data_IF_055088497755
#
_entry.id   IF_055088497755
#
_cell.length_a   1.000
_cell.length_b   1.000
_cell.length_c   1.000
_cell.angle_alpha   90.00
_cell.angle_beta   90.00
_cell.angle_gamma   90.00
#
_symmetry.space_group_name_H-M   'P 1'
#
loop_
_entity.id
_entity.type
_entity.pdbx_description
1 polymer ?
#
# COMPACT_ATOMS: atom_id res chain seq x y z
N UNK A 1 -36.07 -37.58 -1.29
CA UNK A 1 -35.95 -37.44 -0.11
C UNK A 1 -33.76 -37.55 -0.34
N UNK A 2 -32.83 -36.68 -1.41
CA UNK A 2 -32.20 -37.17 -2.24
C UNK A 2 -31.03 -35.92 -1.80
N UNK A 3 -30.81 -35.14 -1.13
CA UNK A 3 -29.75 -34.23 -1.15
C UNK A 3 -29.10 -33.85 0.31
N UNK A 4 -28.01 -34.93 0.69
CA UNK A 4 -26.87 -33.86 1.89
C UNK A 4 -25.42 -35.33 1.70
N UNK A 5 -25.10 -36.12 0.53
CA UNK A 5 -23.97 -36.75 0.74
C UNK A 5 -22.92 -36.02 0.11
N UNK A 6 -22.62 -35.19 0.00
CA UNK A 6 -21.66 -34.29 -0.48
C UNK A 6 -20.74 -33.37 0.48
N UNK A 7 -19.93 -33.53 1.64
CA UNK A 7 -18.98 -32.67 2.12
C UNK A 7 -17.96 -31.91 1.14
N UNK A 8 -18.08 -30.67 0.35
CA UNK A 8 -17.08 -29.75 0.10
C UNK A 8 -16.62 -29.03 0.40
N UNK A 9 -15.25 -29.08 0.67
CA UNK A 9 -14.38 -27.89 1.82
C UNK A 9 -13.58 -27.90 0.79
N UNK A 10 -13.22 -26.06 0.53
CA UNK A 10 -12.92 -25.46 -0.44
C UNK A 10 -11.57 -24.62 0.18
N UNK A 11 -10.66 -24.58 0.04
CA UNK A 11 -9.35 -24.00 0.03
C UNK A 11 -8.66 -23.22 -0.69
N UNK A 12 -9.47 -22.12 -0.88
CA UNK A 12 -9.06 -21.14 -2.55
C UNK A 12 -7.45 -20.69 -2.44
N UNK A 13 -6.93 -20.48 -1.30
CA UNK A 13 -5.19 -20.58 -1.30
C UNK A 13 -4.54 -21.33 -1.41
N UNK A 14 -4.82 -22.51 -1.29
CA UNK A 14 -4.04 -23.91 -1.53
C UNK A 14 -4.62 -24.72 -2.80
N UNK A 15 -5.04 -23.94 -3.58
CA UNK A 15 -5.76 -24.68 -5.14
C UNK A 15 -6.43 -26.00 -4.63
N UNK A 16 -7.40 -26.18 -3.64
CA UNK A 16 -7.38 -27.29 -3.49
C UNK A 16 -9.18 -27.79 -2.67
N UNK A 17 -10.23 -28.04 -3.67
CA UNK A 17 -10.93 -28.79 -3.51
C UNK A 17 -10.93 -29.84 -3.23
N UNK A 18 -11.50 -29.79 -2.05
CA UNK A 18 -11.57 -31.57 -1.16
C UNK A 18 -13.46 -32.17 -1.17
N UNK A 19 -13.60 -33.02 -2.07
CA UNK A 19 -15.02 -33.53 -2.05
C UNK A 19 -14.46 -34.61 -2.01
N UNK A 20 -15.56 -35.00 -0.41
CA UNK A 20 -15.40 -35.98 0.27
C UNK A 20 -16.60 -36.88 -0.23
N UNK A 21 -16.91 -38.08 -0.56
CA UNK A 21 -18.01 -38.74 -1.18
C UNK A 21 -17.91 -40.42 -0.29
N UNK A 22 -18.81 -40.98 0.59
CA UNK A 22 -18.62 -42.49 0.94
C UNK A 22 -17.49 -42.44 1.46
N UNK A 23 -16.46 -41.60 1.90
CA UNK A 23 -15.31 -41.71 2.85
C UNK A 23 -14.30 -41.88 2.19
N UNK A 24 -14.27 -41.41 0.56
CA UNK A 24 -12.91 -41.07 -0.49
C UNK A 24 -13.04 -39.54 -0.69
N UNK A 25 -11.91 -39.41 -0.52
CA UNK A 25 -11.42 -38.19 -0.94
C UNK A 25 -10.82 -37.56 -2.06
N UNK A 26 -11.16 -36.89 -3.28
CA UNK A 26 -11.12 -36.48 -4.30
C UNK A 26 -10.55 -35.38 -4.29
N UNK A 27 -8.97 -35.08 -4.55
CA UNK A 27 -8.31 -33.55 -4.79
C UNK A 27 -8.24 -32.99 -6.10
N UNK A 28 -9.22 -31.85 -6.89
CA UNK A 28 -9.35 -30.82 -7.45
C UNK A 28 -8.35 -29.93 -7.48
N UNK A 29 -7.08 -29.97 -8.22
CA UNK A 29 -6.14 -28.51 -8.49
C UNK A 29 -6.56 -27.99 -9.47
N UNK A 30 -7.09 -26.46 -9.64
CA UNK A 30 -7.73 -25.64 -10.73
C UNK A 30 -6.60 -24.73 -10.60
N UNK A 31 -6.62 -23.98 -11.77
CA UNK A 31 -5.60 -22.49 -12.30
C UNK A 31 -4.72 -22.40 -11.31
N UNK A 32 -3.31 -21.93 -11.68
CA UNK A 32 -2.29 -21.29 -11.08
C UNK A 32 -2.53 -20.78 -9.73
N UNK A 33 -2.00 -20.97 -8.81
CA UNK A 33 -2.15 -20.73 -6.85
C UNK A 33 -1.84 -19.53 -7.33
N UNK A 34 -3.05 -18.27 -6.62
CA UNK A 34 -2.39 -17.64 -6.26
C UNK A 34 -1.34 -17.42 -5.03
N UNK A 35 -0.16 -16.25 -5.88
CA UNK A 35 0.71 -15.92 -5.28
C UNK A 35 1.36 -14.29 -5.09
N UNK A 36 1.03 -13.73 -3.96
CA UNK A 36 0.90 -12.52 -3.75
C UNK A 36 2.39 -11.83 -3.08
N UNK A 37 3.00 -11.06 -4.25
CA UNK A 37 3.88 -10.27 -3.87
C UNK A 37 3.97 -8.77 -3.67
N UNK A 38 4.45 -8.27 -3.47
CA UNK A 38 4.74 -7.02 -2.09
C UNK A 38 5.66 -5.93 -2.65
N UNK A 39 5.66 -5.11 -3.12
CA UNK A 39 6.83 -4.45 -3.33
C UNK A 39 6.97 -3.12 -2.34
N UNK A 40 7.33 -2.87 -1.49
CA UNK A 40 7.88 -1.86 -0.70
C UNK A 40 8.64 -0.74 -1.17
N UNK A 41 8.18 0.43 -1.90
CA UNK A 41 9.05 1.65 -2.11
C UNK A 41 9.69 2.31 -0.91
N UNK A 42 10.75 2.77 -0.74
CA UNK A 42 11.64 3.21 0.90
C UNK A 42 12.62 4.07 -0.02
N UNK A 43 12.57 5.04 0.80
CA UNK A 43 13.73 6.43 1.41
C UNK A 43 13.49 6.78 2.19
N UNK A 44 12.53 7.05 2.83
CA UNK A 44 12.19 7.71 3.74
C UNK A 44 10.81 7.06 4.96
N UNK A 45 10.94 6.47 6.14
CA UNK A 45 9.71 6.33 6.67
C UNK A 45 9.94 5.24 7.48
N UNK A 46 11.45 4.70 7.73
CA UNK A 46 11.57 3.13 8.00
C UNK A 46 11.53 2.35 8.98
N UNK A 47 10.67 3.48 10.29
CA UNK A 47 10.33 3.72 11.49
C UNK A 47 8.34 3.15 11.44
N UNK A 48 8.41 3.01 10.40
CA UNK A 48 6.88 2.76 9.59
C UNK A 48 7.21 1.13 9.27
N UNK A 49 7.86 0.69 8.53
CA UNK A 49 7.91 -0.26 7.62
C UNK A 49 8.05 -2.01 8.56
N UNK A 50 8.25 -2.02 9.59
CA UNK A 50 7.86 -3.06 10.45
C UNK A 50 6.52 -3.30 10.38
N UNK A 51 5.61 -2.54 11.14
CA UNK A 51 4.40 -2.53 11.68
C UNK A 51 3.37 -2.48 9.82
N UNK A 52 4.02 -1.69 9.01
CA UNK A 52 3.02 -1.89 7.78
C UNK A 52 3.35 -3.37 7.42
N UNK A 53 4.26 -3.91 7.67
CA UNK A 53 4.69 -5.64 6.92
C UNK A 53 3.91 -6.24 7.74
N UNK A 54 3.74 -5.95 9.34
CA UNK A 54 3.26 -7.34 10.27
C UNK A 54 1.42 -6.93 9.83
N UNK A 55 1.15 -5.86 9.35
CA UNK A 55 -0.30 -6.04 8.82
C UNK A 55 -0.36 -6.61 7.84
N UNK A 56 0.16 -7.02 6.58
CA UNK A 56 -0.33 -8.06 5.82
C UNK A 56 0.59 -9.16 5.53
N UNK A 57 1.62 -9.63 6.41
CA UNK A 57 2.90 -10.35 6.31
C UNK A 57 1.69 -12.17 6.37
N UNK A 58 1.19 -12.13 7.21
CA UNK A 58 0.52 -13.31 6.78
C UNK A 58 -0.64 -13.90 6.02
N UNK A 59 -0.59 -12.65 4.91
CA UNK A 59 -1.53 -12.46 3.70
C UNK A 59 -1.25 -12.53 2.42
N UNK A 60 0.60 -12.78 2.35
CA UNK A 60 1.20 -12.05 1.52
C UNK A 60 2.03 -13.69 1.13
N UNK A 61 2.99 -13.78 -0.36
CA UNK A 61 3.86 -14.88 -0.17
C UNK A 61 5.36 -14.17 -0.20
N UNK A 62 5.47 -13.29 -0.87
CA UNK A 62 6.66 -12.73 -1.14
C UNK A 62 6.60 -10.77 -0.84
N UNK A 63 7.54 -10.40 -0.13
CA UNK A 63 7.64 -9.24 0.26
C UNK A 63 9.62 -8.68 -0.14
N UNK A 64 9.32 -7.65 -0.92
CA UNK A 64 10.72 -6.82 -1.10
C UNK A 64 10.40 -5.66 -0.97
N UNK A 65 11.72 -5.44 -0.37
CA UNK A 65 12.25 -3.39 -0.45
C UNK A 65 12.80 -3.02 -1.28
N UNK A 66 11.90 -2.45 -2.09
CA UNK A 66 13.35 -1.39 -3.46
C UNK A 66 13.56 -0.04 -2.59
N UNK A 67 15.23 0.26 -2.07
CA UNK A 67 15.07 1.16 -1.24
C UNK A 67 16.36 2.39 -1.77
N UNK A 68 16.34 3.34 -1.40
CA UNK A 68 17.63 4.02 -2.11
C UNK A 68 18.59 4.85 -1.16
N UNK A 69 19.62 5.14 -1.17
CA UNK A 69 20.17 6.12 -0.14
C UNK A 69 20.35 7.70 -0.25
N UNK A 70 19.67 8.12 -1.57
CA UNK A 70 19.69 9.24 -1.74
C UNK A 70 18.43 9.48 -2.38
N UNK A 71 17.93 10.63 -2.02
CA UNK A 71 16.59 11.33 -2.25
C UNK A 71 16.56 11.79 -3.74
N UNK A 72 15.43 12.30 -4.67
CA UNK A 72 15.92 12.55 -5.55
C UNK A 72 15.85 14.03 -5.93
N UNK A 73 16.26 14.87 -4.48
CA UNK A 73 16.63 15.83 -4.18
C UNK A 73 17.48 16.13 -3.37
N UNK A 74 18.62 15.19 -3.84
CA UNK A 74 20.07 14.72 -3.06
C UNK A 74 20.16 14.35 -1.23
N UNK A 75 19.07 14.89 -0.68
CA UNK A 75 18.82 14.25 0.89
C UNK A 75 19.62 12.98 1.14
N UNK A 76 20.58 12.66 2.02
CA UNK A 76 21.01 11.46 2.77
C UNK A 76 19.63 10.64 3.43
N UNK A 77 18.92 9.16 2.94
CA UNK A 77 18.61 8.52 3.67
C UNK A 77 18.97 8.44 5.31
N UNK A 78 18.58 7.76 5.95
CA UNK A 78 18.95 7.63 7.71
C UNK A 78 19.86 6.82 7.65
N UNK A 79 21.20 6.90 8.79
CA UNK A 79 22.46 6.72 8.64
C UNK A 79 21.96 4.99 9.31
N UNK A 80 20.62 4.30 9.64
CA UNK A 80 20.43 3.04 10.19
C UNK A 80 19.56 2.33 9.22
N UNK A 81 18.87 2.97 8.00
CA UNK A 81 18.14 2.63 7.58
C UNK A 81 18.64 1.04 6.97
N UNK A 82 19.74 0.94 6.43
CA UNK A 82 20.42 -0.23 6.19
C UNK A 82 20.40 -1.31 7.66
N UNK A 83 20.49 -0.57 8.58
CA UNK A 83 20.04 -1.72 9.97
C UNK A 83 19.20 -2.28 10.18
N UNK A 84 18.05 -1.33 9.99
CA UNK A 84 16.63 -1.41 10.10
C UNK A 84 16.33 -2.66 8.70
N UNK A 85 16.67 -2.50 7.40
CA UNK A 85 16.30 -3.97 6.69
C UNK A 85 17.13 -5.25 6.84
N UNK A 86 18.15 -4.61 6.97
CA UNK A 86 19.24 -6.08 7.47
C UNK A 86 18.30 -7.12 8.79
N UNK A 87 17.86 -6.39 9.25
CA UNK A 87 17.08 -6.45 10.92
C UNK A 87 15.69 -7.45 9.83
N UNK A 88 15.11 -6.71 9.49
CA UNK A 88 14.24 -7.07 8.72
C UNK A 88 13.76 -8.35 8.15
N UNK A 89 14.92 -8.86 7.50
CA UNK A 89 15.64 -9.92 6.55
C UNK A 89 15.92 -10.89 7.32
N UNK A 90 16.57 -10.95 8.23
CA UNK A 90 16.64 -11.60 9.32
C UNK A 90 15.51 -12.28 10.37
N UNK A 91 15.07 -11.09 10.80
CA UNK A 91 13.50 -11.77 11.08
C UNK A 91 12.41 -12.28 10.49
N UNK A 92 13.04 -12.54 8.94
CA UNK A 92 12.14 -13.27 8.00
C UNK A 92 10.39 -12.49 8.04
N UNK A 93 10.29 -10.85 7.93
CA UNK A 93 9.68 -9.97 7.66
C UNK A 93 9.77 -10.21 5.99
N UNK A 94 10.83 -9.51 5.71
CA UNK A 94 11.34 -9.52 4.08
C UNK A 94 11.75 -10.38 3.50
N UNK A 95 11.83 -10.72 2.18
CA UNK A 95 11.83 -11.69 1.31
C UNK A 95 13.67 -11.44 0.60
N UNK A 96 13.42 -10.32 -0.13
CA UNK A 96 14.56 -9.78 -0.63
C UNK A 96 14.54 -7.93 -0.68
N UNK A 97 15.92 -7.29 -0.59
CA UNK A 97 16.41 -5.97 -0.76
C UNK A 97 17.20 -5.94 -1.84
N UNK A 98 16.69 -4.52 -2.23
CA UNK A 98 17.19 -4.14 -3.60
C UNK A 98 17.48 -2.52 -3.20
N UNK A 99 19.08 -2.38 -3.52
CA UNK A 99 19.50 -0.95 -3.68
C UNK A 99 19.18 -0.60 -5.12
N UNK A 100 18.04 0.49 -5.01
CA UNK A 100 17.89 1.13 -6.36
C UNK A 100 19.24 2.68 -6.20
N UNK A 101 19.98 2.31 -6.87
CA UNK A 101 20.68 3.35 -7.08
C UNK A 101 20.96 4.24 -8.84
N UNK A 102 20.82 5.29 -8.36
CA UNK A 102 20.52 6.24 -9.77
C UNK A 102 21.57 7.70 -9.87
N UNK A 103 21.71 8.02 -10.67
CA UNK A 103 21.92 9.54 -10.37
C UNK A 103 20.98 10.11 -10.88
N UNK A 104 20.53 11.00 -9.95
CA UNK A 104 19.35 12.13 -10.19
C UNK A 104 19.58 13.57 -10.61
N UNK A 105 20.78 13.65 -10.65
CA UNK A 105 21.33 15.03 -11.41
C UNK A 105 20.54 15.09 -12.50
N UNK A 106 19.92 14.55 -13.44
CA UNK A 106 18.83 14.57 -14.90
C UNK A 106 18.03 15.54 -14.63
N UNK A 107 17.58 16.15 -15.90
CA UNK A 107 16.29 17.24 -15.91
C UNK A 107 14.90 16.12 -16.02
N UNK A 108 15.18 15.03 -15.80
CA UNK A 108 14.20 13.98 -15.52
C UNK A 108 13.05 13.99 -14.66
N UNK A 109 11.76 14.11 -14.77
CA UNK A 109 10.74 13.75 -13.93
C UNK A 109 11.08 12.90 -12.53
N UNK A 110 10.75 13.27 -11.54
CA UNK A 110 10.60 12.17 -10.49
C UNK A 110 9.40 11.20 -10.12
N UNK A 111 8.45 11.73 -11.15
CA UNK A 111 7.38 10.38 -11.20
C UNK A 111 8.60 9.50 -12.08
N UNK A 112 9.21 9.92 -12.77
CA UNK A 112 9.76 8.38 -13.66
C UNK A 112 10.71 7.80 -12.57
N UNK A 113 11.83 8.47 -11.69
CA UNK A 113 12.44 7.40 -10.84
C UNK A 113 11.40 6.61 -9.90
N UNK A 114 10.06 7.24 -9.59
CA UNK A 114 9.28 6.47 -9.03
C UNK A 114 8.77 5.28 -9.50
N UNK A 115 8.37 5.91 -10.64
CA UNK A 115 7.65 4.62 -11.41
C UNK A 115 9.06 3.50 -11.89
N UNK A 116 10.07 3.93 -11.88
CA UNK A 116 11.39 2.33 -12.16
C UNK A 116 11.05 1.92 -11.04
N UNK A 117 11.69 2.50 -9.96
CA UNK A 117 11.69 1.85 -8.44
C UNK A 117 10.60 1.00 -8.31
N UNK A 118 9.02 1.14 -8.64
CA UNK A 118 8.03 0.25 -8.67
C UNK A 118 8.48 -0.74 -9.53
N UNK A 119 8.99 -0.43 -10.79
CA UNK A 119 8.84 -1.20 -11.58
C UNK A 119 10.19 -2.46 -11.52
N UNK A 120 10.74 -2.05 -10.46
CA UNK A 120 12.00 -2.91 -10.25
C UNK A 120 11.47 -3.95 -9.36
N UNK A 121 10.25 -3.34 -8.16
CA UNK A 121 9.61 -4.10 -6.90
C UNK A 121 8.94 -5.33 -8.14
N UNK A 122 8.32 -4.94 -9.05
CA UNK A 122 7.24 -5.68 -9.89
C UNK A 122 8.21 -7.28 -10.28
N UNK A 123 9.23 -6.54 -10.73
CA UNK A 123 9.92 -7.82 -11.72
C UNK A 123 11.02 -8.42 -10.58
N UNK A 124 11.11 -7.98 -9.32
CA UNK A 124 11.53 -9.07 -8.54
C UNK A 124 10.28 -10.07 -7.68
N UNK A 125 9.18 -9.41 -7.72
CA UNK A 125 8.16 -10.33 -7.30
C UNK A 125 7.79 -11.46 -8.59
N UNK A 126 7.95 -10.80 -9.75
CA UNK A 126 7.62 -11.66 -10.87
C UNK A 126 8.81 -12.39 -11.04
N UNK A 127 10.09 -12.31 -10.39
CA UNK A 127 11.25 -13.30 -10.79
C UNK A 127 11.09 -14.70 -9.96
N UNK A 128 10.33 -14.14 -8.29
CA UNK A 128 10.32 -15.21 -6.94
C UNK A 128 8.62 -15.80 -7.67
N UNK A 129 8.13 -15.39 -8.69
CA UNK A 129 7.51 -16.86 -9.63
C UNK A 129 5.56 -16.39 -8.65
N UNK A 130 5.79 -14.61 -8.54
CA UNK A 130 4.33 -14.24 -7.85
C UNK A 130 3.48 -14.29 -9.20
N UNK A 131 2.10 -14.25 -8.82
CA UNK A 131 1.03 -14.42 -9.80
C UNK A 131 0.28 -13.23 -9.83
N UNK A 132 0.24 -12.38 -8.31
CA UNK A 132 -0.59 -10.99 -8.18
C UNK A 132 0.72 -10.17 -7.68
N UNK A 133 0.08 -8.74 -7.32
CA UNK A 133 1.27 -7.72 -7.41
C UNK A 133 0.29 -7.14 -6.27
N UNK A 134 1.11 -6.09 -5.34
CA UNK A 134 0.73 -5.20 -5.07
C UNK A 134 1.90 -4.24 -4.32
N UNK A 135 1.85 -2.33 -4.99
CA UNK A 135 3.09 -1.47 -4.84
C UNK A 135 2.81 -1.10 -3.38
N UNK A 136 3.53 -0.88 -2.66
CA UNK A 136 3.37 0.03 -1.07
C UNK A 136 3.89 0.64 -0.89
N UNK A 137 3.75 1.50 0.02
CA UNK A 137 4.16 2.79 0.25
C UNK A 137 4.57 1.96 1.69
N UNK A 138 5.69 2.53 2.98
CA UNK A 138 6.02 2.22 3.96
C UNK A 138 4.63 2.68 5.31
N UNK A 139 4.05 3.47 4.21
CA UNK A 139 2.87 4.26 5.42
C UNK A 139 1.93 3.65 5.18
N UNK A 140 1.41 2.53 4.64
CA UNK A 140 0.02 2.24 4.14
C UNK A 140 0.21 0.89 4.77
N UNK A 141 -1.20 0.68 5.33
CA UNK A 141 -1.60 -0.47 6.27
C UNK A 141 -2.90 -1.42 6.09
N UNK A 142 -3.23 -2.76 5.76
CA UNK A 142 -4.08 -2.64 5.53
C UNK A 142 -4.98 -3.81 7.11
N UNK A 143 -6.42 -4.29 7.53
CA UNK A 143 -6.73 -5.31 8.17
C UNK A 143 -6.39 -6.38 7.40
N UNK A 144 -5.67 -7.37 7.99
CA UNK A 144 -5.66 -8.79 7.62
C UNK A 144 -6.90 -9.54 7.22
N UNK A 145 -7.70 -9.39 7.96
CA UNK A 145 -9.08 -10.10 7.69
C UNK A 145 -9.80 -9.64 6.34
N UNK A 146 -9.39 -8.01 6.40
CA UNK A 146 -10.41 -7.50 4.86
C UNK A 146 -9.32 -7.89 3.97
N UNK A 147 -7.93 -7.62 4.22
CA UNK A 147 -6.56 -8.24 2.91
C UNK A 147 -7.37 -9.37 2.44
N UNK A 148 -7.34 -10.78 3.24
CA UNK A 148 -7.73 -11.84 2.68
C UNK A 148 -8.83 -12.06 2.25
N UNK A 149 -10.02 -11.42 2.87
CA UNK A 149 -11.53 -11.67 1.99
C UNK A 149 -11.30 -10.96 0.54
N UNK A 150 -11.04 -10.09 0.26
CA UNK A 150 -10.48 -8.97 -0.82
C UNK A 150 -9.81 -9.86 -1.89
N UNK A 151 -8.66 -10.58 -1.36
CA UNK A 151 -7.80 -11.98 -1.88
C UNK A 151 -8.31 -13.01 -2.43
N UNK A 152 -9.26 -13.16 -1.72
CA UNK A 152 -10.41 -14.15 -2.26
C UNK A 152 -11.12 -14.07 -3.02
N UNK A 153 -12.08 -12.48 -2.91
CA UNK A 153 -12.87 -12.45 -4.12
C UNK A 153 -12.15 -12.14 -5.74
N UNK A 154 -10.90 -11.17 -5.63
CA UNK A 154 -10.02 -11.50 -6.63
C UNK A 154 -9.78 -12.77 -7.22
N UNK A 155 -9.49 -14.04 -6.78
CA UNK A 155 -9.35 -14.86 -7.29
C UNK A 155 -10.41 -15.53 -7.70
N UNK A 156 -11.40 -15.75 -6.88
CA UNK A 156 -12.65 -16.08 -7.36
C UNK A 156 -13.09 -15.87 -8.54
N UNK A 157 -13.28 -14.45 -8.62
CA UNK A 157 -13.78 -13.68 -9.45
C UNK A 157 -12.75 -13.06 -10.61
N UNK A 158 -11.64 -13.78 -10.79
CA UNK A 158 -10.64 -13.57 -12.18
C UNK A 158 -10.68 -12.08 -12.34
N UNK A 159 -10.10 -11.44 -11.03
CA UNK A 159 -10.09 -9.56 -11.52
C UNK A 159 -8.44 -9.41 -11.82
N UNK A 160 -8.02 -8.88 -13.22
CA UNK A 160 -6.98 -8.50 -12.58
C UNK A 160 -6.41 -7.49 -12.48
N UNK A 161 -7.12 -5.92 -12.26
CA UNK A 161 -6.59 -5.25 -11.48
C UNK A 161 -7.71 -4.76 -10.24
N UNK A 162 -7.83 -3.81 -9.06
CA UNK A 162 -8.50 -3.53 -8.35
C UNK A 162 -7.76 -2.30 -8.30
N UNK A 163 -8.98 -1.56 -7.10
CA UNK A 163 -8.37 -0.11 -6.15
C UNK A 163 -9.58 -0.74 -4.79
N UNK A 164 -8.89 0.44 -3.87
CA UNK A 164 -9.49 0.48 -2.24
C UNK A 164 -9.77 1.62 -2.54
N UNK A 165 -11.06 2.60 -1.46
CA UNK A 165 -10.83 3.50 -0.34
C UNK A 165 -9.55 3.44 0.19
N UNK A 166 -9.47 4.68 0.88
CA UNK A 166 -8.48 5.10 1.67
C UNK A 166 -8.87 5.84 3.14
N UNK A 167 -8.27 5.27 4.11
CA UNK A 167 -8.60 5.94 5.47
C UNK A 167 -7.30 6.94 5.62
N UNK A 168 -6.93 8.54 6.08
CA UNK A 168 -6.10 9.33 5.93
C UNK A 168 -6.09 9.68 7.57
N UNK A 169 -4.67 8.90 8.38
CA UNK A 169 -4.59 9.40 9.47
C UNK A 169 -3.71 10.87 9.48
N UNK A 170 -4.19 11.35 11.06
CA UNK A 170 -3.25 12.60 11.15
C UNK A 170 -2.55 12.69 12.79
N UNK A 171 -1.13 12.52 12.68
CA UNK A 171 -0.15 12.96 13.96
C UNK A 171 0.30 11.89 14.81
N UNK A 172 -0.71 10.78 14.75
CA UNK A 172 -1.31 9.28 15.34
C UNK A 172 -1.45 8.73 15.14
N UNK A 173 -1.67 7.49 14.96
CA UNK A 173 -2.77 6.77 14.92
C UNK A 173 -3.79 6.11 15.30
N UNK A 174 -4.49 7.37 16.18
CA UNK A 174 -5.19 7.45 16.90
C UNK A 174 -6.73 8.18 16.71
N UNK A 175 -6.06 8.88 15.37
CA UNK A 175 -6.83 10.55 14.77
C UNK A 175 -6.89 10.03 13.12
N UNK A 176 -7.93 10.12 12.65
CA UNK A 176 -8.22 9.57 11.25
C UNK A 176 -9.10 10.58 10.44
N UNK A 177 -9.09 11.14 9.07
CA UNK A 177 -10.30 11.89 8.36
C UNK A 177 -11.25 11.01 8.55
N UNK A 178 -12.39 11.41 8.66
CA UNK A 178 -13.96 10.72 8.58
C UNK A 178 -14.04 11.48 6.97
N UNK A 179 -13.60 10.38 6.30
CA UNK A 179 -13.61 10.08 4.80
C UNK A 179 -15.34 10.66 4.32
N UNK A 180 -15.43 11.93 4.08
CA UNK A 180 -16.80 12.19 3.15
C UNK A 180 -15.70 11.68 1.49
N UNK A 181 -15.52 9.94 0.93
CA UNK A 181 -15.15 9.53 -0.66
C UNK A 181 -15.97 10.68 -1.29
N UNK A 182 -17.36 10.94 -1.07
CA UNK A 182 -17.74 11.51 -1.62
C UNK A 182 -17.77 13.23 -2.82
N UNK A 183 -15.73 13.59 -2.10
CA UNK A 183 -15.85 15.09 -2.37
C UNK A 183 -14.95 14.75 -3.86
N UNK A 184 -13.67 14.28 -3.23
CA UNK A 184 -12.75 13.67 -4.45
C UNK A 184 -12.76 12.27 -5.05
N UNK A 185 -13.28 11.46 -4.51
CA UNK A 185 -13.39 10.64 -5.69
C UNK A 185 -11.42 9.58 -5.42
N UNK A 186 -10.69 9.89 -4.52
CA UNK A 186 -9.61 9.46 -5.13
C UNK A 186 -9.47 7.80 -4.39
N UNK A 187 -8.81 7.11 -5.02
CA UNK A 187 -8.58 5.50 -4.75
C UNK A 187 -6.99 5.57 -4.54
N UNK A 188 -6.75 4.50 -4.12
CA UNK A 188 -5.38 3.45 -4.48
C UNK A 188 -5.31 2.20 -5.29
N UNK A 189 -4.82 2.27 -6.03
CA UNK A 189 -4.47 0.47 -6.83
C UNK A 189 -3.54 -0.20 -5.59
N UNK A 190 -4.98 -1.43 -5.69
CA UNK A 190 -4.61 -2.53 -4.50
C UNK A 190 -3.78 -3.82 -5.27
N UNK A 191 -4.39 -4.84 -5.13
CA UNK A 191 -3.74 -6.44 -5.73
C UNK A 191 -4.12 -6.43 -7.42
N UNK A 192 -3.15 -6.62 -8.42
CA UNK A 192 -3.09 -6.47 -9.74
C UNK A 192 -2.28 -7.77 -9.91
N UNK A 193 -2.82 -8.54 -11.13
CA UNK A 193 -2.31 -9.56 -11.42
C UNK A 193 -0.71 -9.39 -12.05
N UNK A 194 -0.35 -10.04 -12.07
CA UNK A 194 1.01 -10.30 -12.95
C UNK A 194 0.83 -10.92 -14.34
N UNK A 195 0.64 -9.99 -15.56
CA UNK A 195 1.19 -10.95 -16.97
C UNK A 195 2.96 -10.18 -16.83
N UNK A 196 3.51 -10.84 -18.33
CA UNK A 196 4.21 -10.95 -19.03
C UNK A 196 4.87 -9.53 -19.36
N UNK A 197 3.69 -8.86 -19.49
CA UNK A 197 3.83 -7.22 -20.17
C UNK A 197 3.61 -6.72 -18.91
N UNK A 198 3.35 -6.98 -18.05
CA UNK A 198 3.06 -6.21 -16.75
C UNK A 198 4.35 -5.09 -16.25
N UNK A 199 3.48 -3.73 -16.55
CA UNK A 199 4.26 -3.03 -16.31
C UNK A 199 3.68 -1.80 -15.46
N UNK A 200 4.50 -1.01 -14.60
CA UNK A 200 3.81 0.80 -14.09
C UNK A 200 4.22 1.62 -14.92
N UNK A 201 2.97 2.25 -15.29
CA UNK A 201 3.01 3.43 -15.68
C UNK A 201 1.99 4.70 -15.64
N UNK A 202 1.97 5.75 -16.42
CA UNK A 202 1.12 6.79 -16.32
C UNK A 202 0.12 6.87 -17.45
N UNK A 203 -0.73 5.08 -17.28
CA UNK A 203 -1.98 4.51 -18.45
C UNK A 203 -3.13 5.13 -17.86
N UNK A 204 -3.90 5.09 -18.09
CA UNK A 204 -5.35 5.13 -18.05
C UNK A 204 -5.62 3.93 -16.78
N UNK A 205 -6.18 4.23 -15.64
CA UNK A 205 -6.66 3.20 -14.86
C UNK A 205 -8.57 3.94 -14.24
N UNK A 206 -9.29 2.91 -13.98
CA UNK A 206 -11.06 2.90 -14.56
C UNK A 206 -11.34 3.86 -13.17
N UNK A 207 -10.41 4.16 -12.04
CA UNK A 207 -10.28 5.36 -10.85
C UNK A 207 -9.37 6.51 -10.62
N UNK A 208 -9.78 7.36 -10.43
CA UNK A 208 -8.52 8.79 -10.05
C UNK A 208 -7.76 8.20 -8.76
N UNK A 209 -6.59 8.25 -9.40
CA UNK A 209 -5.70 7.31 -8.28
C UNK A 209 -3.91 8.26 -8.80
N UNK A 210 -3.06 7.98 -8.20
CA UNK A 210 -1.77 8.09 -8.05
C UNK A 210 -1.25 7.40 -9.20
N UNK A 211 -0.72 7.66 -10.10
CA UNK A 211 -0.62 7.44 -11.66
C UNK A 211 1.08 6.61 -11.99
N UNK A 212 2.11 6.89 -10.92
CA UNK A 212 3.07 5.73 -10.58
C UNK A 212 2.86 4.41 -10.35
N UNK A 213 1.61 4.38 -9.64
CA UNK A 213 0.96 2.96 -9.27
C UNK A 213 0.06 1.99 -10.46
N UNK A 214 -0.32 2.74 -11.44
CA UNK A 214 -1.10 2.05 -12.32
C UNK A 214 -0.18 0.98 -13.20
N UNK A 215 -0.63 -0.31 -13.08
CA UNK A 215 0.05 -1.03 -14.01
C UNK A 215 -0.86 -1.83 -15.18
N UNK A 216 -0.04 -1.77 -15.88
CA UNK A 216 -1.25 -1.97 -17.18
C UNK A 216 -0.22 -3.32 -17.67
N UNK A 217 -1.43 -4.31 -18.96
CA UNK A 217 -2.46 -4.48 -19.23
C UNK A 217 -2.82 -4.72 -18.01
N UNK A 218 -4.32 -4.64 -18.00
CA UNK A 218 -5.64 -5.36 -17.54
C UNK A 218 -6.80 -5.18 -17.93
N UNK A 219 -7.81 -6.48 -17.66
CA UNK A 219 -9.14 -6.11 -18.78
C UNK A 219 -10.30 -6.36 -17.49
N UNK A 220 -10.29 -6.76 -16.96
CA UNK A 220 -11.03 -6.98 -15.21
C UNK A 220 -10.83 -6.07 -14.34
N UNK A 221 -11.66 -4.92 -14.01
CA UNK A 221 -11.62 -4.17 -13.29
C UNK A 221 -12.39 -4.46 -11.66
N UNK A 222 -12.11 -4.19 -10.57
CA UNK A 222 -13.08 -4.26 -9.51
C UNK A 222 -12.64 -3.00 -8.47
N UNK A 223 -13.34 -2.17 -8.35
CA UNK A 223 -13.26 -1.42 -6.98
C UNK A 223 -14.20 -1.35 -5.82
N UNK A 224 -12.81 -2.14 -4.79
CA UNK A 224 -13.73 -2.83 -3.74
C UNK A 224 -14.83 -1.38 -2.79
N UNK A 225 -15.89 -1.59 -2.44
CA UNK A 225 -15.97 -0.63 -1.25
C UNK A 225 -15.52 -0.67 -0.03
N UNK A 226 -15.67 0.69 1.11
CA UNK A 226 -14.82 0.23 1.92
C UNK A 226 -15.23 -0.35 3.02
N UNK A 227 -16.29 -1.03 2.91
CA UNK A 227 -16.71 -2.39 4.04
C UNK A 227 -15.80 -3.80 3.80
N UNK A 228 -15.25 -3.66 2.69
CA UNK A 228 -14.80 -4.95 2.11
C UNK A 228 -13.22 -5.05 2.82
N UNK A 229 -12.44 -4.06 1.97
CA UNK A 229 -10.86 -3.31 2.30
C UNK A 229 -10.39 -2.24 1.84
N UNK A 230 -9.89 -1.22 2.73
CA UNK A 230 -9.60 -0.39 2.93
C UNK A 230 -8.22 0.32 3.39
N UNK A 231 -7.39 1.08 2.65
CA UNK A 231 -5.82 1.13 2.95
C UNK A 231 -5.89 2.48 4.29
N UNK A 232 -4.85 2.12 5.11
CA UNK A 232 -5.15 3.16 5.98
C UNK A 232 -4.07 3.48 6.06
N UNK A 233 -3.58 5.04 5.52
CA UNK A 233 -2.36 5.85 5.21
C UNK A 233 -2.16 6.85 6.61
N UNK A 234 -0.73 6.06 6.70
CA UNK A 234 -0.21 6.51 8.10
C UNK A 234 0.67 7.95 7.76
N UNK A 235 0.49 8.22 6.75
CA UNK A 235 1.84 9.37 6.32
C UNK A 235 2.29 11.10 7.12
N UNK A 236 1.39 11.07 7.65
CA UNK A 236 1.54 12.04 8.82
C UNK A 236 2.26 11.84 9.93
N UNK A 237 2.30 10.34 10.54
CA UNK A 237 2.81 9.87 11.35
C UNK A 237 4.38 9.49 11.11
N UNK A 238 5.36 10.28 11.52
CA UNK A 238 6.72 10.21 11.01
C UNK A 238 7.59 11.02 12.10
N UNK A 239 8.68 10.14 12.40
CA UNK A 239 9.69 10.88 12.94
C UNK A 239 10.44 11.98 12.95
N UNK A 240 10.24 11.79 11.05
CA UNK A 240 10.74 13.74 10.68
C UNK A 240 9.52 14.32 9.91
N UNK A 241 8.90 14.73 9.72
CA UNK A 241 7.14 15.40 9.13
C UNK A 241 7.84 16.20 8.40
N UNK A 242 9.04 17.30 8.29
CA UNK A 242 9.64 17.86 7.49
C UNK A 242 10.47 17.10 6.12
N UNK A 243 10.95 16.33 6.76
CA UNK A 243 11.72 15.32 5.67
C UNK A 243 10.98 14.84 4.55
N UNK A 244 9.76 14.49 5.45
CA UNK A 244 8.94 13.76 4.19
C UNK A 244 8.15 14.46 3.31
N UNK A 245 7.92 15.73 3.60
CA UNK A 245 7.13 17.09 2.82
C UNK A 245 8.12 17.41 1.74
N UNK A 246 9.87 17.08 2.29
CA UNK A 246 10.62 18.10 1.08
C UNK A 246 11.14 16.99 0.27
N UNK A 247 11.29 15.35 0.62
CA UNK A 247 12.03 14.73 -0.73
C UNK A 247 10.15 13.80 -0.92
N UNK A 248 8.91 14.60 -0.88
CA UNK A 248 7.62 14.12 -1.67
C UNK A 248 8.00 14.09 -3.41
N UNK A 249 7.47 13.08 -3.98
CA UNK A 249 7.53 13.20 -5.49
C UNK A 249 6.59 14.31 -5.69
N UNK A 250 6.02 14.49 -5.22
CA UNK A 250 4.81 15.76 -5.40
C UNK A 250 5.55 17.06 -5.11
N UNK A 251 6.46 17.26 -4.58
CA UNK A 251 7.16 18.44 -4.74
C UNK A 251 7.87 18.84 -5.72
N UNK A 252 7.15 19.58 -6.89
CA UNK A 252 7.52 20.29 -8.30
C UNK A 252 8.59 21.47 -8.22
N UNK A 253 8.71 21.43 -6.78
CA UNK A 253 9.98 22.50 -6.56
C UNK A 253 9.43 23.81 -6.70
N UNK A 254 8.27 24.04 -7.00
CA UNK A 254 7.45 25.32 -7.23
C UNK A 254 7.44 26.08 -5.61
N UNK A 255 7.24 27.37 -6.19
CA UNK A 255 7.23 28.61 -5.12
C UNK A 255 5.80 28.12 -4.22
N UNK A 256 4.93 27.87 -4.46
CA UNK A 256 2.85 28.14 -4.07
C UNK A 256 2.92 26.00 -4.16
N UNK A 257 3.51 25.38 -4.63
CA UNK A 257 3.95 23.90 -4.07
C UNK A 257 4.67 23.57 -2.74
N UNK A 258 5.55 24.95 -2.53
CA UNK A 258 6.26 24.66 -1.25
C UNK A 258 6.02 25.35 -0.11
N UNK A 259 5.02 26.37 -0.60
CA UNK A 259 4.13 27.25 0.58
C UNK A 259 3.24 26.45 1.23
N UNK A 260 2.45 25.32 0.17
CA UNK A 260 1.40 24.64 0.67
C UNK A 260 1.96 23.97 1.32
N UNK A 261 3.02 22.75 1.27
CA UNK A 261 3.27 21.86 1.76
C UNK A 261 3.74 22.22 3.36
N UNK A 262 4.35 23.47 3.30
CA UNK A 262 4.70 24.62 4.45
C UNK A 262 3.77 23.93 5.65
N UNK A 263 2.39 24.84 5.09
CA UNK A 263 1.47 24.96 5.66
C UNK A 263 0.88 23.89 6.19
N UNK A 264 1.06 22.95 5.13
CA UNK A 264 0.19 21.40 6.02
C UNK A 264 0.80 20.93 7.11
N UNK A 265 2.20 20.92 7.03
CA UNK A 265 2.87 20.65 7.87
C UNK A 265 2.72 21.32 9.36
N UNK A 266 2.71 22.84 8.86
CA UNK A 266 2.47 23.80 10.20
C UNK A 266 1.13 23.27 10.47
N UNK A 267 0.22 23.25 9.39
CA UNK A 267 -1.30 22.75 10.31
C UNK A 267 -1.36 21.53 11.10
N UNK A 268 -0.80 20.22 10.63
CA UNK A 268 -0.43 19.28 11.11
C UNK A 268 0.23 18.98 12.70
N UNK A 269 1.26 20.10 13.04
CA UNK A 269 2.55 20.05 13.63
C UNK A 269 1.35 20.74 15.12
N UNK A 270 0.55 22.31 14.54
CA UNK A 270 0.16 22.38 15.29
C UNK A 270 -1.37 22.44 16.13
N UNK A 271 -2.17 21.27 15.15
CA UNK A 271 -2.88 20.65 15.50
C UNK A 271 -2.76 20.07 16.90
N UNK A 272 -4.40 20.25 17.63
CA UNK A 272 -4.39 19.63 18.79
C UNK A 272 -5.97 19.10 18.95
N UNK A 273 -5.96 17.47 19.50
CA UNK A 273 -7.26 16.69 19.26
C UNK A 273 -8.68 17.37 20.20
N UNK A 274 -7.97 17.88 21.12
CA UNK A 274 -8.60 18.50 22.23
C UNK A 274 -9.80 19.90 21.85
N UNK A 275 -9.13 20.62 21.02
CA UNK A 275 -9.41 21.82 21.03
C UNK A 275 -10.18 21.25 19.03
N UNK A 276 -10.44 20.61 18.71
CA UNK A 276 -11.25 20.09 17.48
C UNK A 276 -12.92 20.49 17.17
N UNK A 277 -13.16 21.77 17.05
CA UNK A 277 -14.29 21.60 16.55
C UNK A 277 -14.78 21.68 14.98
N UNK A 278 -15.96 20.94 14.34
CA UNK A 278 -15.98 20.75 13.21
C UNK A 278 -16.95 22.08 12.81
N UNK A 279 -16.25 22.51 11.86
CA UNK A 279 -16.72 23.69 10.73
C UNK A 279 -15.85 25.26 11.20
N UNK A 280 -14.77 24.91 12.02
CA UNK A 280 -13.81 26.05 12.33
C UNK A 280 -12.62 26.14 13.11
N UNK A 281 -11.91 25.22 11.90
CA UNK A 281 -10.63 25.25 12.05
C UNK A 281 -9.80 26.60 11.13
N UNK A 282 -8.95 27.08 11.38
CA UNK A 282 -8.28 28.54 10.74
C UNK A 282 -6.94 27.62 9.59
N UNK A 283 -7.03 25.96 10.50
CA UNK A 283 -5.81 24.91 9.51
C UNK A 283 -6.53 24.74 8.03
N UNK A 284 -5.72 25.27 7.31
CA UNK A 284 -6.11 24.46 5.66
C UNK A 284 -6.17 23.39 5.50
N UNK A 285 -5.24 22.26 5.78
CA UNK A 285 -4.69 21.41 5.85
C UNK A 285 -6.88 20.52 6.21
N UNK A 286 -7.19 20.96 7.33
CA UNK A 286 -8.77 20.76 7.90
C UNK A 286 -9.92 21.02 7.29
N UNK A 287 -9.80 22.05 5.85
CA UNK A 287 -10.86 22.70 6.33
C UNK A 287 -11.77 21.93 5.56
N UNK A 288 -13.10 22.13 6.59
CA UNK A 288 -14.27 21.63 6.28
C UNK A 288 -14.01 19.73 6.52
N UNK A 289 -12.69 19.23 6.98
CA UNK A 289 -12.88 17.80 7.37
C UNK A 289 -13.07 17.48 8.58
N UNK A 290 -13.84 16.72 8.67
CA UNK A 290 -14.14 15.80 10.30
C UNK A 290 -13.09 14.60 10.48
N UNK A 291 -12.41 15.05 11.82
CA UNK A 291 -11.49 14.11 12.02
C UNK A 291 -12.12 13.43 13.31
N UNK A 292 -11.70 11.87 13.56
CA UNK A 292 -12.29 11.43 14.55
C UNK A 292 -11.30 10.23 15.25
N UNK A 293 -11.32 10.49 16.88
CA UNK A 293 -10.41 9.19 17.57
C UNK A 293 -11.27 7.85 17.07
N UNK A 294 -9.96 7.08 16.42
CA UNK A 294 -10.44 5.66 16.40
C UNK A 294 -8.94 4.76 17.50
N UNK A 295 -8.97 3.33 17.50
CA UNK A 295 -8.09 2.67 17.93
C UNK A 295 -7.12 2.71 17.12
N UNK A 296 -5.74 2.39 17.41
CA UNK A 296 -4.76 1.65 17.30
C UNK A 296 -4.28 0.54 16.52
N UNK A 297 -5.33 0.29 15.79
CA UNK A 297 -5.57 -1.55 15.71
C UNK A 297 -4.06 -2.08 14.97
N UNK A 298 -3.31 -1.40 14.44
CA UNK A 298 -1.99 -1.64 13.66
C UNK A 298 -0.81 -1.98 14.82
N UNK A 299 -0.73 -1.29 15.68
CA UNK A 299 0.14 -1.12 17.02
C UNK A 299 1.14 -0.15 16.34
N UNK A 300 0.59 1.20 15.66
CA UNK A 300 1.80 1.70 14.78
C UNK A 300 2.07 2.21 16.11
N UNK A 301 3.75 2.77 16.19
CA UNK A 301 4.66 3.62 17.03
C UNK A 301 4.41 4.95 17.10
N UNK A 302 4.37 5.62 17.83
CA UNK A 302 4.12 6.85 18.10
C UNK A 302 4.89 8.41 18.32
N UNK A 303 5.36 9.07 17.81
CA UNK A 303 6.92 9.42 18.20
C UNK A 303 6.15 11.28 18.60
#
# INVERSE_FOLDING_TARGET
MLFNFFKVKKDYIKNRIIVSFLGIKFHFKFRTEMKVGVAYNLFDGEELLESSIKSIRDCVDYICVVYQKVSYYGDKASADLEVVLNSLVENGLIDEIFLYERDFNSQQSKKLFEIEKRNIGLELCRKAGMTYFLSADVDEYYDSKQFKKALEYIYLNDIDASACSLFYYIKTPEYRLVADQDEENYYVPFVCKIFNESIHGNDFFSTYCDSCRIITPYKKFYLFPIQTVVMHHMSTIRNNLEKKYLNSSSNDGGIECKKKMTKDQEDIISWRPEENRIGNTEFFFFNNKIVKKVKNIFNVPTF
#
